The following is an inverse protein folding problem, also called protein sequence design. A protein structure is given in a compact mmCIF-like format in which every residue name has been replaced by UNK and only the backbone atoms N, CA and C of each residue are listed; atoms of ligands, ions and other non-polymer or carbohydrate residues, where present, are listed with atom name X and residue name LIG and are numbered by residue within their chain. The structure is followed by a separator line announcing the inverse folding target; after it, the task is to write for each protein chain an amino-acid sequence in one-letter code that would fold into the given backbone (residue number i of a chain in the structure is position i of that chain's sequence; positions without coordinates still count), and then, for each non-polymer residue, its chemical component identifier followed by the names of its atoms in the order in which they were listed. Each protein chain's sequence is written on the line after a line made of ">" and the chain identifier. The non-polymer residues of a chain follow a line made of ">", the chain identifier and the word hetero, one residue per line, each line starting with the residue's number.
data_IF_210681392031
#
_entry.id   IF_210681392031
#
_cell.length_a   1.000
_cell.length_b   1.000
_cell.length_c   1.000
_cell.angle_alpha   90.00
_cell.angle_beta   90.00
_cell.angle_gamma   90.00
#
_symmetry.space_group_name_H-M   'P 1'
#
loop_
_entity.id
_entity.type
_entity.pdbx_description
1 polymer ?
#
# COMPACT_ATOMS: atom_id res chain seq x y z
N UNK A 1 -4.80 -20.03 24.36
CA UNK A 1 -5.58 -20.25 23.83
C UNK A 1 -5.84 -20.35 22.32
N UNK A 2 -5.60 -21.78 21.99
CA UNK A 2 -5.64 -22.76 20.53
C UNK A 2 -6.20 -21.25 19.44
N UNK A 3 -5.99 -20.31 18.69
CA UNK A 3 -6.68 -20.17 17.38
C UNK A 3 -6.89 -21.05 16.44
N UNK A 4 -8.23 -21.32 16.56
CA UNK A 4 -9.00 -21.63 15.76
C UNK A 4 -8.44 -21.71 14.79
N UNK A 5 -7.14 -22.24 13.60
CA UNK A 5 -6.90 -21.88 12.23
C UNK A 5 -8.37 -22.81 11.80
N UNK A 6 -8.84 -21.55 10.97
CA UNK A 6 -9.92 -22.58 9.89
C UNK A 6 -8.43 -22.94 8.56
N UNK A 7 -8.47 -24.20 8.44
CA UNK A 7 -7.63 -24.12 7.38
C UNK A 7 -8.38 -24.88 6.43
N UNK A 8 -8.61 -23.57 5.39
CA UNK A 8 -8.65 -24.49 3.99
C UNK A 8 -7.84 -25.11 3.13
N UNK A 9 -8.12 -26.10 2.90
CA UNK A 9 -7.19 -27.05 2.47
C UNK A 9 -6.93 -26.69 1.22
N UNK A 10 -7.46 -26.12 0.32
CA UNK A 10 -6.94 -25.77 -1.50
C UNK A 10 -7.88 -24.28 -2.10
N UNK A 11 -7.02 -23.76 -2.63
CA UNK A 11 -7.70 -22.70 -3.37
C UNK A 11 -7.42 -23.15 -5.05
N UNK A 12 -8.19 -22.46 -5.72
CA UNK A 12 -7.44 -22.50 -7.16
C UNK A 12 -6.43 -22.34 -7.55
N UNK A 13 -5.63 -23.14 -8.36
CA UNK A 13 -4.11 -22.93 -9.02
C UNK A 13 -4.30 -21.23 -9.28
N UNK A 14 -5.32 -20.91 -10.33
CA UNK A 14 -5.54 -19.33 -10.47
C UNK A 14 -4.89 -18.24 -9.32
N UNK A 15 -6.15 -18.26 -8.41
CA UNK A 15 -5.92 -17.94 -7.16
C UNK A 15 -4.66 -17.81 -6.39
N UNK A 16 -4.06 -18.94 -6.05
CA UNK A 16 -2.93 -19.27 -5.60
C UNK A 16 -1.80 -18.49 -6.56
N UNK A 17 -1.75 -18.58 -7.42
CA UNK A 17 -0.50 -17.89 -8.63
C UNK A 17 -0.82 -16.24 -8.45
N UNK A 18 -1.94 -15.88 -8.11
CA UNK A 18 -2.03 -14.49 -8.36
C UNK A 18 -1.82 -13.86 -7.12
N UNK A 19 -2.56 -14.60 -5.80
CA UNK A 19 -1.82 -14.40 -4.61
C UNK A 19 -0.84 -13.92 -4.22
N UNK A 20 0.48 -14.86 -4.73
CA UNK A 20 1.42 -14.72 -4.75
C UNK A 20 2.47 -14.13 -5.19
N UNK A 21 2.13 -13.71 -6.65
CA UNK A 21 2.19 -12.35 -7.34
C UNK A 21 2.05 -11.54 -6.85
N UNK A 22 1.08 -11.02 -6.06
CA UNK A 22 0.35 -9.84 -5.00
C UNK A 22 1.88 -9.70 -4.15
N UNK A 23 2.01 -10.74 -3.54
CA UNK A 23 2.94 -10.77 -1.95
C UNK A 23 4.47 -10.69 -2.69
N UNK A 24 4.52 -11.13 -3.55
CA UNK A 24 5.95 -10.80 -4.30
C UNK A 24 6.49 -9.55 -5.07
N UNK A 25 5.26 -9.18 -5.62
CA UNK A 25 5.30 -7.49 -5.87
C UNK A 25 5.12 -6.83 -4.84
N UNK A 26 4.43 -6.80 -3.75
CA UNK A 26 4.65 -5.94 -2.38
C UNK A 26 5.48 -5.85 -2.32
N UNK A 27 6.56 -7.11 -2.04
CA UNK A 27 7.97 -7.26 -0.84
C UNK A 27 8.79 -6.56 -1.55
N UNK A 28 8.47 -6.79 -3.36
CA UNK A 28 9.82 -6.02 -4.25
C UNK A 28 9.54 -4.42 -3.81
N UNK A 29 8.42 -4.41 -4.09
CA UNK A 29 7.96 -2.67 -4.17
C UNK A 29 9.48 -2.13 -2.68
N UNK A 30 8.73 -2.89 -1.48
CA UNK A 30 9.18 -2.31 -0.11
C UNK A 30 10.33 -2.29 0.07
N UNK A 31 10.94 -3.73 -0.58
CA UNK A 31 12.87 -4.00 -0.68
C UNK A 31 13.35 -2.38 -1.89
N UNK A 32 12.12 -2.13 -2.59
CA UNK A 32 13.14 -0.55 -3.54
C UNK A 32 12.78 0.30 -2.88
N UNK A 33 11.55 0.65 -2.31
CA UNK A 33 11.40 2.04 -1.66
C UNK A 33 12.36 2.32 -0.73
N UNK A 34 12.76 0.78 0.30
CA UNK A 34 14.11 1.14 1.26
C UNK A 34 15.42 1.57 0.37
N UNK A 35 15.50 0.91 -0.61
CA UNK A 35 16.57 1.38 -1.45
C UNK A 35 16.91 2.57 -2.14
N UNK A 36 15.45 3.27 -2.62
CA UNK A 36 15.63 4.22 -2.92
C UNK A 36 15.57 5.55 -1.81
N UNK A 37 15.18 5.15 -0.70
CA UNK A 37 14.87 5.91 0.19
C UNK A 37 16.64 6.09 0.61
N UNK A 38 17.16 5.49 0.36
CA UNK A 38 18.52 5.38 1.35
C UNK A 38 19.10 6.10 0.16
N UNK A 39 19.42 5.86 -1.29
CA UNK A 39 20.17 6.57 -2.42
C UNK A 39 19.92 7.94 -2.80
N UNK A 40 18.49 8.49 -1.79
CA UNK A 40 17.69 9.88 -2.28
C UNK A 40 17.87 10.71 -1.15
N UNK A 41 18.16 10.06 -0.05
CA UNK A 41 18.64 11.31 0.73
C UNK A 41 19.76 11.74 1.40
N UNK A 42 21.16 11.35 0.68
CA UNK A 42 22.58 12.22 1.04
C UNK A 42 22.00 13.04 -0.40
N UNK A 43 21.34 13.02 -1.33
CA UNK A 43 21.19 13.72 -3.00
C UNK A 43 20.47 15.09 -2.37
N UNK A 44 19.46 14.54 -1.42
CA UNK A 44 18.07 15.78 -0.75
C UNK A 44 19.24 16.50 0.17
N UNK A 45 20.23 15.95 1.20
CA UNK A 45 20.75 16.80 2.08
C UNK A 45 21.79 18.02 1.20
N UNK A 46 22.41 17.60 0.63
CA UNK A 46 23.54 18.03 -0.55
C UNK A 46 22.90 19.02 -1.31
N UNK A 47 21.34 19.21 -1.92
CA UNK A 47 20.89 19.75 -2.45
C UNK A 47 20.58 21.14 -1.37
N UNK A 48 20.20 20.55 -0.45
CA UNK A 48 19.45 21.61 0.93
C UNK A 48 21.08 22.07 1.43
N UNK A 49 22.15 22.01 1.62
CA UNK A 49 23.10 22.31 1.60
C UNK A 49 23.69 23.26 0.67
N UNK A 50 23.43 23.04 -0.71
CA UNK A 50 23.72 24.10 -1.57
C UNK A 50 22.57 25.03 -1.71
N UNK A 51 21.83 25.12 -1.37
CA UNK A 51 20.51 26.21 -1.62
C UNK A 51 21.12 27.00 -0.12
N UNK A 52 21.33 26.66 1.18
CA UNK A 52 21.72 27.38 2.47
C UNK A 52 22.68 27.95 1.88
N UNK A 53 23.76 27.31 1.55
CA UNK A 53 24.80 28.06 0.89
C UNK A 53 25.04 29.19 -0.19
N UNK A 54 24.00 29.07 -0.76
CA UNK A 54 23.21 30.08 -1.62
C UNK A 54 22.67 31.51 -1.17
N UNK A 55 22.21 31.09 -0.32
CA UNK A 55 21.20 31.87 0.21
C UNK A 55 21.97 32.25 1.28
N UNK A 56 22.89 32.18 2.13
CA UNK A 56 23.95 32.82 2.76
C UNK A 56 24.43 34.07 2.34
N UNK A 57 25.04 33.53 0.94
CA UNK A 57 26.11 34.32 0.21
C UNK A 57 25.28 35.04 -0.36
N UNK A 58 24.19 35.41 -0.91
CA UNK A 58 23.10 36.10 -1.15
C UNK A 58 23.02 37.46 -0.03
N UNK A 59 22.81 37.03 0.84
CA UNK A 59 22.36 37.53 2.48
C UNK A 59 23.32 38.37 2.71
N UNK A 60 24.53 38.06 2.11
CA UNK A 60 26.07 38.50 2.33
C UNK A 60 26.69 39.41 1.45
N UNK A 61 24.99 39.74 0.24
CA UNK A 61 25.26 40.96 -0.56
C UNK A 61 26.21 40.38 -1.74
N UNK A 62 26.92 39.19 -1.89
CA UNK A 62 27.31 38.53 -3.22
C UNK A 62 26.23 38.90 -4.38
N UNK A 63 26.94 38.88 -5.64
CA UNK A 63 25.99 38.92 -6.54
C UNK A 63 25.70 37.19 -7.07
N UNK A 64 23.88 37.22 -7.70
CA UNK A 64 23.67 36.18 -7.46
C UNK A 64 23.88 35.14 -8.66
N UNK A 65 24.60 35.42 -9.54
CA UNK A 65 24.86 34.89 -10.73
C UNK A 65 26.55 34.51 -10.11
N UNK A 66 27.02 34.56 -9.34
CA UNK A 66 28.43 34.46 -8.73
C UNK A 66 28.57 33.25 -8.13
N UNK A 67 27.24 33.65 -7.31
CA UNK A 67 26.86 32.66 -6.11
C UNK A 67 26.13 30.91 -6.90
N UNK A 68 25.29 31.73 -7.76
CA UNK A 68 24.91 30.20 -8.73
C UNK A 68 25.81 29.52 -9.51
N UNK A 69 27.20 30.10 -10.32
CA UNK A 69 28.31 29.45 -10.31
C UNK A 69 29.59 29.30 -9.31
N UNK A 70 29.11 29.43 -8.16
CA UNK A 70 30.00 29.12 -6.91
C UNK A 70 29.53 28.02 -6.52
N UNK A 71 28.12 27.57 -6.11
CA UNK A 71 27.39 26.52 -5.95
C UNK A 71 26.66 26.03 -6.73
N UNK A 72 26.86 25.45 -8.07
CA UNK A 72 26.55 24.38 -9.10
C UNK A 72 25.59 23.38 -8.35
N UNK A 73 24.38 22.97 -8.72
CA UNK A 73 23.33 22.25 -8.53
C UNK A 73 22.77 21.00 -9.08
N UNK A 74 23.13 21.27 -10.58
CA UNK A 74 22.67 20.66 -11.65
C UNK A 74 22.95 19.23 -11.56
N UNK A 75 24.23 18.89 -11.12
CA UNK A 75 24.88 17.17 -10.97
C UNK A 75 23.94 16.88 -9.96
N UNK A 76 23.35 17.39 -8.80
CA UNK A 76 22.47 16.43 -7.92
C UNK A 76 21.24 16.68 -8.34
N UNK A 77 20.62 17.97 -9.04
CA UNK A 77 19.17 17.85 -9.69
C UNK A 77 19.15 16.26 -10.94
N UNK A 78 20.00 16.42 -11.73
CA UNK A 78 20.36 15.00 -12.33
C UNK A 78 20.63 14.08 -11.81
N UNK A 79 21.41 13.63 -10.86
CA UNK A 79 20.91 12.51 -9.91
C UNK A 79 19.67 12.06 -9.29
N UNK A 80 19.32 12.70 -8.42
CA UNK A 80 18.15 12.69 -7.84
C UNK A 80 16.95 12.58 -9.44
N UNK A 81 16.72 13.33 -10.33
CA UNK A 81 15.92 12.75 -11.47
C UNK A 81 16.41 11.47 -12.14
N UNK A 82 17.69 11.06 -11.82
CA UNK A 82 18.00 9.91 -12.33
C UNK A 82 17.42 8.34 -11.41
N UNK A 83 17.50 8.75 -10.21
CA UNK A 83 17.41 7.76 -8.87
C UNK A 83 15.64 7.81 -8.89
N UNK A 84 15.15 8.81 -9.42
CA UNK A 84 13.65 8.53 -9.41
C UNK A 84 12.98 7.66 -10.54
N UNK A 85 14.06 8.09 -11.89
CA UNK A 85 13.47 7.45 -12.86
C UNK A 85 13.74 5.85 -13.09
N UNK A 86 15.18 5.61 -12.50
CA UNK A 86 15.31 4.10 -12.12
C UNK A 86 14.11 3.55 -11.25
N UNK A 87 13.90 3.99 -9.90
CA UNK A 87 12.97 3.66 -9.02
C UNK A 87 11.54 3.67 -9.79
N UNK A 88 11.10 4.63 -10.23
CA UNK A 88 9.32 4.43 -10.95
C UNK A 88 9.85 3.40 -12.23
N UNK A 89 10.77 3.29 -13.01
CA UNK A 89 10.87 2.28 -14.01
C UNK A 89 11.12 0.61 -13.43
N UNK A 90 11.50 0.45 -12.07
CA UNK A 90 10.95 -1.03 -11.32
C UNK A 90 9.69 -1.10 -10.57
N UNK A 91 8.88 0.29 -9.94
CA UNK A 91 8.11 -0.14 -9.04
C UNK A 91 6.66 -0.05 -10.30
N UNK A 92 6.47 0.45 -11.34
CA UNK A 92 5.62 0.67 -12.19
C UNK A 92 5.13 -0.78 -12.46
N UNK A 93 5.97 -1.42 -12.85
CA UNK A 93 5.51 -2.59 -13.10
C UNK A 93 5.16 -3.65 -12.52
N UNK A 94 5.69 -3.58 -11.27
CA UNK A 94 5.18 -4.20 -9.92
C UNK A 94 3.61 -3.96 -9.41
N UNK A 95 3.60 -2.47 -9.53
CA UNK A 95 2.61 -2.31 -9.19
C UNK A 95 0.97 -2.34 -9.74
N UNK A 96 1.80 -2.65 -11.19
CA UNK A 96 0.58 -2.97 -12.03
C UNK A 96 0.42 -5.07 -12.19
N UNK A 97 1.20 -5.01 -11.50
CA UNK A 97 1.18 -6.66 -11.33
C UNK A 97 -0.05 -6.82 -10.20
N UNK A 98 0.55 -6.22 -9.21
CA UNK A 98 -0.27 -6.35 -7.86
C UNK A 98 -1.55 -5.82 -8.77
N UNK A 99 -1.97 -4.44 -9.62
CA UNK A 99 -3.46 -4.22 -9.60
C UNK A 99 -4.27 -5.67 -10.22
N UNK A 100 -3.44 -6.06 -11.08
CA UNK A 100 -3.90 -7.37 -11.86
C UNK A 100 -4.45 -8.70 -11.09
N UNK A 101 -4.05 -8.78 -9.99
CA UNK A 101 -4.81 -9.21 -8.75
C UNK A 101 -5.98 -9.07 -8.25
N UNK A 102 -6.40 -8.31 -8.27
CA UNK A 102 -7.77 -7.30 -7.77
C UNK A 102 -8.46 -8.39 -8.43
N UNK A 103 -8.53 -8.91 -9.52
CA UNK A 103 -9.61 -9.74 -9.99
C UNK A 103 -10.45 -10.52 -9.63
N UNK A 104 -10.52 -10.89 -7.98
CA UNK A 104 -11.38 -11.63 -6.99
C UNK A 104 -12.10 -10.75 -6.23
N UNK A 105 -11.64 -9.36 -6.17
CA UNK A 105 -12.25 -7.97 -5.20
C UNK A 105 -13.51 -8.04 -5.80
N UNK A 106 -15.07 -8.41 -5.45
CA UNK A 106 -16.11 -8.32 -6.22
C UNK A 106 -16.11 -6.73 -6.03
N UNK A 107 -16.70 -6.09 -7.16
CA UNK A 107 -17.16 -4.66 -8.04
C UNK A 107 -18.27 -4.11 -6.17
N UNK A 108 -18.26 -2.89 -6.01
CA UNK A 108 -18.97 -2.40 -4.89
C UNK A 108 -18.35 -3.14 -3.98
N UNK A 109 -17.41 -4.01 -3.17
CA UNK A 109 -17.02 -4.44 -2.23
C UNK A 109 -16.29 -3.22 -0.91
N UNK A 110 -15.43 -1.75 -1.82
CA UNK A 110 -14.91 -1.03 -1.41
C UNK A 110 -16.49 -0.12 -0.27
N UNK A 111 -17.32 0.43 -1.50
CA UNK A 111 -18.90 1.03 -1.19
C UNK A 111 -19.58 0.08 -0.26
N UNK A 112 -19.19 -1.08 0.23
CA UNK A 112 -20.08 -2.22 0.91
C UNK A 112 -19.37 -1.85 2.53
N UNK A 113 -17.79 -1.61 2.30
CA UNK A 113 -16.92 -1.48 3.81
C UNK A 113 -17.49 0.46 3.97
N UNK A 114 -17.21 1.24 3.35
CA UNK A 114 -17.54 2.43 3.22
C UNK A 114 -19.39 2.64 4.18
N UNK A 115 -19.80 1.69 3.65
CA UNK A 115 -21.76 1.94 4.70
C UNK A 115 -21.18 1.10 5.84
N UNK A 116 -20.64 -0.08 5.91
CA UNK A 116 -20.60 -0.09 6.96
C UNK A 116 -19.93 0.33 8.13
N UNK A 117 -18.93 1.20 7.98
CA UNK A 117 -18.58 2.36 8.52
C UNK A 117 -19.29 3.58 8.81
N UNK A 118 -20.29 4.23 7.71
CA UNK A 118 -20.99 5.34 7.64
C UNK A 118 -22.34 5.30 7.95
N UNK A 119 -23.23 3.91 8.29
CA UNK A 119 -24.05 3.25 7.86
C UNK A 119 -24.58 2.30 8.72
N UNK A 120 -23.67 2.11 9.23
CA UNK A 120 -23.47 0.88 10.46
C UNK A 120 -24.18 -0.68 9.78
N UNK A 121 -23.87 -0.66 8.38
CA UNK A 121 -24.30 -2.04 7.63
C UNK A 121 -23.20 -2.88 7.63
N UNK A 122 -23.05 -3.53 8.43
CA UNK A 122 -22.36 -4.50 8.00
C UNK A 122 -22.17 -6.27 7.47
N UNK A 123 -23.81 -6.05 7.34
CA UNK A 123 -24.39 -7.51 6.59
C UNK A 123 -23.79 -7.01 4.87
N UNK A 124 -23.71 -6.39 4.25
CA UNK A 124 -23.12 -5.80 2.88
C UNK A 124 -21.67 -6.11 2.58
N UNK A 125 -20.49 -5.50 3.93
CA UNK A 125 -19.64 -6.10 3.51
C UNK A 125 -19.10 -7.63 3.93
N UNK A 126 -19.56 -8.10 4.97
CA UNK A 126 -19.34 -9.36 5.25
C UNK A 126 -19.99 -10.25 3.93
N UNK A 127 -21.19 -10.12 3.42
CA UNK A 127 -21.51 -11.29 1.58
C UNK A 127 -20.22 -10.93 0.73
N UNK A 128 -19.74 -9.22 0.94
CA UNK A 128 -18.91 -9.22 -0.13
C UNK A 128 -17.30 -9.82 -0.12
N UNK A 129 -17.41 -9.88 1.30
CA UNK A 129 -16.04 -10.89 1.42
C UNK A 129 -16.40 -12.33 1.14
N UNK A 130 -17.49 -12.53 1.43
CA UNK A 130 -18.05 -13.99 0.78
C UNK A 130 -17.38 -14.44 -0.50
N UNK A 131 -18.07 -13.52 -1.23
CA UNK A 131 -18.06 -13.38 -2.69
C UNK A 131 -16.57 -13.61 -2.86
N UNK A 132 -16.19 -12.75 -2.25
CA UNK A 132 -14.42 -12.46 -2.73
C UNK A 132 -13.72 -14.05 -2.35
N UNK A 133 -14.31 -14.80 -1.07
CA UNK A 133 -13.64 -16.15 -0.73
C UNK A 133 -14.17 -17.25 -2.15
N UNK A 134 -15.58 -16.90 -2.41
CA UNK A 134 -15.74 -17.93 -3.62
C UNK A 134 -15.41 -17.73 -4.82
N UNK A 135 -14.73 -16.49 -4.60
CA UNK A 135 -13.99 -16.10 -6.11
C UNK A 135 -12.73 -16.77 -6.56
N UNK A 136 -12.03 -16.99 -5.20
CA UNK A 136 -10.88 -17.47 -5.13
C UNK A 136 -10.62 -19.00 -5.26
N UNK A 137 -12.09 -19.83 -4.89
CA UNK A 137 -12.55 -20.79 -5.40
C UNK A 137 -11.89 -22.13 -4.13
N UNK A 138 -12.32 -21.66 -2.74
CA UNK A 138 -11.77 -22.66 -1.77
C UNK A 138 -12.64 -23.47 -1.90
N UNK A 139 -11.94 -24.65 -1.38
CA UNK A 139 -12.57 -26.02 -1.33
C UNK A 139 -12.18 -26.79 0.44
N UNK A 140 -13.15 -27.56 0.64
CA UNK A 140 -13.00 -27.67 1.58
C UNK A 140 -13.92 -27.27 3.02
N UNK A 141 -14.44 -25.91 2.98
CA UNK A 141 -15.25 -24.66 3.68
C UNK A 141 -16.32 -25.26 3.79
N UNK A 142 -16.92 -25.85 4.93
CA UNK A 142 -18.66 -25.88 4.84
C UNK A 142 -19.19 -24.04 5.25
N UNK A 143 -20.22 -23.46 4.93
CA UNK A 143 -21.11 -21.92 4.54
C UNK A 143 -20.33 -21.53 5.77
N UNK A 144 -20.73 -22.34 7.14
CA UNK A 144 -20.57 -21.51 8.29
C UNK A 144 -19.01 -21.29 8.45
N UNK A 145 -18.16 -21.85 8.04
CA UNK A 145 -16.52 -21.70 7.92
C UNK A 145 -16.22 -20.50 6.96
N UNK A 146 -16.98 -20.19 5.51
CA UNK A 146 -17.00 -19.02 5.19
C UNK A 146 -17.01 -17.78 5.58
N UNK A 147 -18.11 -18.48 6.47
CA UNK A 147 -19.04 -16.73 7.49
C UNK A 147 -18.24 -16.48 8.42
N UNK A 148 -17.69 -17.65 9.15
CA UNK A 148 -16.50 -17.12 9.84
C UNK A 148 -15.59 -16.65 9.43
N UNK A 149 -14.73 -17.11 8.28
CA UNK A 149 -13.46 -16.42 7.94
C UNK A 149 -14.03 -15.06 7.57
N UNK A 150 -15.05 -14.21 6.97
CA UNK A 150 -15.41 -13.29 6.25
C UNK A 150 -15.73 -12.23 7.83
N UNK A 151 -16.20 -13.02 8.89
CA UNK A 151 -16.02 -12.16 10.36
C UNK A 151 -15.04 -11.87 10.56
N UNK A 152 -13.95 -12.78 10.35
CA UNK A 152 -12.56 -12.78 10.83
C UNK A 152 -11.44 -12.01 9.98
N UNK A 153 -11.75 -11.76 8.92
CA UNK A 153 -11.34 -11.10 7.57
C UNK A 153 -11.82 -9.61 7.97
N UNK A 154 -13.08 -9.30 8.12
CA UNK A 154 -13.76 -7.91 8.42
C UNK A 154 -12.95 -7.58 9.32
N UNK A 155 -13.12 -7.86 10.32
CA UNK A 155 -12.28 -7.18 11.69
C UNK A 155 -11.21 -7.26 12.08
N UNK A 156 -9.92 -7.85 11.26
CA UNK A 156 -8.56 -7.77 10.91
C UNK A 156 -8.40 -6.16 10.16
N UNK A 157 -9.14 -6.68 9.08
CA UNK A 157 -8.90 -5.38 8.25
C UNK A 157 -9.86 -4.05 8.41
N UNK A 158 -10.46 -3.98 9.48
CA UNK A 158 -11.11 -2.98 10.46
C UNK A 158 -10.15 -2.64 11.29
N UNK A 159 -9.20 -3.46 11.88
CA UNK A 159 -8.38 -3.35 12.84
C UNK A 159 -7.21 -2.61 12.10
N UNK A 160 -6.46 -3.37 11.09
CA UNK A 160 -5.42 -2.72 10.33
C UNK A 160 -5.67 -1.04 9.47
N UNK A 161 -6.81 -1.11 8.69
CA UNK A 161 -7.24 0.45 8.62
C UNK A 161 -7.28 1.12 10.19
N UNK A 162 -7.86 0.92 11.13
CA UNK A 162 -7.87 1.84 11.90
C UNK A 162 -6.11 2.18 12.47
N UNK A 163 -5.15 1.15 12.43
CA UNK A 163 -3.53 1.56 12.44
C UNK A 163 -3.14 2.09 11.07
N UNK A 164 -3.97 2.09 10.27
CA UNK A 164 -3.45 3.04 8.98
C UNK A 164 -3.38 4.70 9.20
N UNK A 165 -4.40 4.65 10.12
CA UNK A 165 -5.10 6.12 10.11
C UNK A 165 -4.35 7.31 11.32
N UNK A 166 -4.20 8.58 11.06
CA UNK A 166 -3.26 9.00 12.49
C UNK A 166 -4.98 9.12 12.82
N UNK A 167 -4.93 9.22 14.37
CA UNK A 167 -6.01 9.70 15.61
C UNK A 167 -5.37 11.34 15.32
N UNK A 168 -6.66 11.81 15.16
CA UNK A 168 -6.16 13.38 15.21
C UNK A 168 -7.54 13.75 16.20
N UNK A 169 -7.04 13.86 17.26
CA UNK A 169 -8.43 14.64 18.61
C UNK A 169 -9.10 13.46 18.96
N UNK A 170 -8.90 12.51 19.18
CA UNK A 170 -10.04 11.25 19.06
C UNK A 170 -11.62 11.23 18.93
N UNK A 171 -11.70 11.80 17.30
CA UNK A 171 -12.24 11.60 16.73
C UNK A 171 -11.64 11.18 15.27
N UNK A 172 -12.24 9.75 15.03
CA UNK A 172 -11.69 9.24 13.67
C UNK A 172 -12.57 9.86 12.82
N UNK A 173 -11.67 10.46 12.45
CA UNK A 173 -11.80 11.31 10.52
C UNK A 173 -12.21 10.22 10.01
N UNK A 174 -13.01 9.39 9.81
CA UNK A 174 -13.18 8.71 8.30
C UNK A 174 -12.40 9.49 7.07
N UNK A 175 -11.78 9.47 7.09
CA UNK A 175 -11.18 9.67 5.50
C UNK A 175 -11.56 8.86 4.63
N UNK A 176 -12.19 9.15 3.43
CA UNK A 176 -12.64 8.40 2.63
C UNK A 176 -11.08 7.85 1.92
N UNK A 177 -11.18 6.09 2.42
CA UNK A 177 -9.84 5.41 1.63
C UNK A 177 -10.41 5.06 -0.29
N UNK A 178 -9.32 5.62 -0.85
CA UNK A 178 -9.68 5.39 -2.09
C UNK A 178 -9.44 3.62 -2.57
N UNK A 179 -10.34 3.16 -3.70
CA UNK A 179 -11.08 1.95 -3.96
C UNK A 179 -9.42 1.35 -4.08
N UNK A 180 -8.38 2.23 -5.18
CA UNK A 180 -7.13 1.26 -4.78
C UNK A 180 -6.22 1.10 -3.55
N UNK A 181 -6.62 1.82 -2.79
CA UNK A 181 -5.94 2.16 -1.36
C UNK A 181 -6.56 1.04 -0.72
N UNK A 182 -8.11 0.97 -0.49
CA UNK A 182 -8.57 0.01 0.20
C UNK A 182 -8.32 -1.78 -0.51
N UNK A 183 -8.02 -1.38 -1.99
CA UNK A 183 -8.14 -2.72 -2.45
C UNK A 183 -6.59 -3.44 -2.01
N UNK A 184 -5.79 -2.91 -1.96
CA UNK A 184 -4.43 -2.90 -1.77
C UNK A 184 -4.27 -3.59 -0.76
N UNK A 185 -5.05 -2.63 0.40
CA UNK A 185 -5.14 -3.13 1.84
C UNK A 185 -5.63 -4.60 2.18
N UNK A 186 -6.53 -4.48 1.63
CA UNK A 186 -7.51 -5.41 1.81
C UNK A 186 -6.58 -7.08 1.46
N UNK A 187 -6.20 -6.72 0.17
CA UNK A 187 -5.50 -8.05 -0.34
C UNK A 187 -3.91 -8.61 0.32
N UNK A 188 -3.36 -7.12 1.55
CA UNK A 188 -2.42 -7.29 2.21
C UNK A 188 -3.00 -7.71 3.35
N UNK A 189 -4.12 -7.62 4.20
CA UNK A 189 -4.22 -8.43 5.25
C UNK A 189 -4.88 -9.70 4.88
N UNK A 190 -5.28 -10.44 3.59
CA UNK A 190 -5.59 -11.34 3.37
C UNK A 190 -4.80 -12.33 3.07
N UNK A 191 -3.49 -11.59 2.30
CA UNK A 191 -2.22 -12.46 2.14
C UNK A 191 -1.32 -13.01 3.51
N UNK A 192 -1.39 -11.78 4.49
CA UNK A 192 -0.80 -12.20 5.77
C UNK A 192 -1.84 -12.57 6.80
N UNK A 193 -2.82 -13.14 6.71
CA UNK A 193 -3.38 -13.93 7.51
C UNK A 193 -4.01 -15.68 6.58
N UNK A 194 -3.98 -15.95 5.32
CA UNK A 194 -4.11 -16.98 4.80
C UNK A 194 -2.61 -17.41 4.07
N UNK A 195 -1.92 -16.74 3.86
CA UNK A 195 -1.33 -17.01 2.75
C UNK A 195 0.69 -17.52 2.82
N UNK A 196 1.15 -18.07 3.81
CA UNK A 196 2.24 -18.63 4.02
C UNK A 196 3.10 -18.24 2.94
#
# INVERSE_FOLDING_TARGET
>A
MAKNQINFTKMSKEATTQLNTFKESAHAIAVEDLRFKAEIKPLKAQLESILANRQNDIDNGMNVDEVVAKFPRIEVDNAIRKAETAHKAIVEPLTKAMKDTYVFIPDGMHDAYTKKITEHKRGDFLTAIKTFLENLGIEGCSQAQISKLAENMSDMFGARYAQSKKIVNDNILVTAISKAQFNKLFMAVFCDMYIK
#
